data_IF_630501786129
#
_entry.id   IF_630501786129
#
_cell.length_a   1.000
_cell.length_b   1.000
_cell.length_c   1.000
_cell.angle_alpha   90.00
_cell.angle_beta   90.00
_cell.angle_gamma   90.00
#
_symmetry.space_group_name_H-M   'P 1'
#
loop_
_entity.id
_entity.type
_entity.pdbx_description
1 polymer ?
#
# COMPACT_ATOMS: atom_id res chain seq x y z
N UNK A 1 -18.90 -3.99 -14.53
CA UNK A 1 -17.32 -3.50 -13.97
C UNK A 1 -16.50 -2.56 -14.97
N UNK A 2 -16.39 -1.40 -14.75
CA UNK A 2 -15.80 -0.41 -15.16
C UNK A 2 -14.17 -0.32 -14.79
N UNK A 3 -13.12 -0.95 -15.65
CA UNK A 3 -11.92 -0.65 -15.23
C UNK A 3 -11.01 0.34 -16.00
N UNK A 4 -10.58 1.55 -15.81
CA UNK A 4 -9.38 2.17 -16.68
C UNK A 4 -7.99 2.30 -15.95
N UNK A 5 -7.95 1.92 -17.59
CA UNK A 5 -5.94 1.28 -17.17
C UNK A 5 -5.52 0.13 -16.52
N UNK A 6 -4.34 -0.21 -16.76
CA UNK A 6 -3.95 -1.09 -15.62
C UNK A 6 -3.94 -0.73 -14.26
N UNK A 7 -4.25 -2.20 -13.93
CA UNK A 7 -4.51 -2.11 -12.21
C UNK A 7 -4.03 -3.00 -11.83
N UNK A 8 -3.60 -2.87 -10.27
CA UNK A 8 -2.51 -3.52 -9.71
C UNK A 8 -3.01 -3.71 -8.18
N UNK A 9 -2.70 -4.71 -7.58
CA UNK A 9 -2.77 -5.34 -6.27
C UNK A 9 -1.78 -6.15 -6.14
N UNK A 10 -2.27 -6.53 -4.40
CA UNK A 10 -0.60 -7.22 -3.96
C UNK A 10 -1.37 -8.74 -4.07
N UNK A 11 0.19 -9.77 -4.26
CA UNK A 11 -0.50 -11.04 -4.30
C UNK A 11 -1.42 -11.57 -3.59
N UNK A 12 -1.36 -11.21 -2.16
CA UNK A 12 -2.53 -11.50 -1.18
C UNK A 12 -3.93 -11.40 -1.47
N UNK A 13 -4.16 -10.39 -2.51
CA UNK A 13 -5.21 -10.04 -2.63
C UNK A 13 -5.85 -11.03 -4.08
N UNK A 14 -5.48 -12.06 -4.65
CA UNK A 14 -4.99 -12.14 -6.26
C UNK A 14 -6.64 -13.04 -6.05
N UNK A 15 -7.54 -13.14 -4.85
CA UNK A 15 -9.05 -13.95 -5.44
C UNK A 15 -9.79 -12.56 -4.59
N UNK A 16 -9.34 -11.36 -4.97
CA UNK A 16 -10.39 -10.31 -4.10
C UNK A 16 -10.66 -9.86 -5.36
N UNK A 17 -11.86 -9.22 -5.18
CA UNK A 17 -12.59 -8.17 -6.18
C UNK A 17 -12.24 -6.88 -6.12
N UNK A 18 -11.65 -6.83 -7.04
CA UNK A 18 -10.98 -5.22 -7.29
C UNK A 18 -12.55 -4.43 -7.53
N UNK A 19 -12.72 -3.49 -6.97
CA UNK A 19 -13.59 -1.89 -7.32
C UNK A 19 -12.24 -0.85 -7.35
N UNK A 20 -12.41 -0.38 -8.51
CA UNK A 20 -11.81 1.24 -8.93
C UNK A 20 -12.38 1.60 -8.56
N UNK A 21 -12.08 2.52 -7.52
CA UNK A 21 -12.95 4.16 -6.84
C UNK A 21 -12.17 4.87 -7.01
N UNK A 22 -10.70 5.02 -7.03
CA UNK A 22 -9.93 6.06 -7.63
C UNK A 22 -9.05 5.38 -8.80
N UNK A 23 -8.58 6.63 -9.68
CA UNK A 23 -7.96 6.54 -11.11
C UNK A 23 -6.26 6.56 -10.89
N UNK A 24 -5.61 6.01 -10.93
CA UNK A 24 -4.19 6.65 -10.28
C UNK A 24 -3.74 6.75 -9.16
N UNK A 25 -2.71 6.98 -8.59
CA UNK A 25 -2.11 7.39 -7.17
C UNK A 25 -1.91 8.90 -7.27
N UNK A 26 -2.70 9.44 -5.81
CA UNK A 26 -2.79 11.23 -5.08
C UNK A 26 -1.13 11.23 -5.13
N UNK A 27 -0.12 10.94 -4.79
CA UNK A 27 1.45 11.45 -4.91
C UNK A 27 2.20 10.99 -6.00
N UNK A 28 1.77 10.33 -6.80
CA UNK A 28 2.52 9.46 -8.19
C UNK A 28 3.70 10.44 -8.32
N UNK A 29 4.42 10.24 -7.72
CA UNK A 29 5.88 11.28 -7.25
C UNK A 29 7.02 10.36 -7.00
N UNK A 30 7.02 8.91 -6.58
CA UNK A 30 7.97 7.96 -6.39
C UNK A 30 8.97 7.65 -7.43
N UNK A 31 10.34 7.94 -7.59
CA UNK A 31 11.31 7.79 -8.50
C UNK A 31 11.06 6.27 -8.80
N UNK A 32 10.84 5.64 -8.67
CA UNK A 32 11.14 4.14 -8.92
C UNK A 32 10.03 3.52 -9.55
N UNK A 33 8.77 3.63 -8.61
CA UNK A 33 7.30 3.47 -9.09
C UNK A 33 6.45 4.02 -11.15
N UNK A 34 6.28 3.24 -11.49
CA UNK A 34 5.96 3.40 -12.98
C UNK A 34 4.43 3.19 -12.94
N UNK A 35 3.96 2.43 -11.82
CA UNK A 35 2.46 1.69 -11.92
C UNK A 35 1.15 2.88 -12.47
N UNK A 36 1.19 3.97 -11.76
CA UNK A 36 0.37 4.77 -12.27
C UNK A 36 1.07 6.13 -12.63
N UNK A 37 1.87 6.08 -13.48
CA UNK A 37 2.79 7.35 -14.23
C UNK A 37 1.58 7.89 -15.46
N UNK A 38 1.15 7.03 -16.38
CA UNK A 38 -0.06 7.26 -17.10
C UNK A 38 -1.08 7.50 -17.12
N UNK A 39 -1.45 7.50 -15.51
CA UNK A 39 -2.55 7.94 -15.03
C UNK A 39 -2.64 9.13 -14.82
N UNK A 40 -3.52 10.09 -15.39
CA UNK A 40 -4.23 11.39 -13.93
C UNK A 40 -4.86 11.15 -12.82
N UNK A 41 -4.82 11.34 -11.42
CA UNK A 41 -5.18 11.10 -10.76
C UNK A 41 -6.36 11.84 -10.22
N UNK A 42 -7.48 10.96 -9.68
CA UNK A 42 -9.06 11.27 -9.92
C UNK A 42 -9.61 10.24 -8.93
N UNK A 43 -10.47 10.87 -8.16
CA UNK A 43 -11.61 10.59 -7.56
C UNK A 43 -12.58 10.09 -8.62
N UNK A 44 -13.12 8.73 -8.54
CA UNK A 44 -14.59 8.36 -9.64
C UNK A 44 -15.44 9.24 -8.83
N UNK A 45 -16.20 9.46 -9.55
CA UNK A 45 -18.28 8.82 -8.81
C UNK A 45 -18.61 8.08 -7.97
N UNK A 46 -19.24 8.46 -7.33
CA UNK A 46 -19.60 7.83 -6.02
C UNK A 46 -20.72 6.35 -6.91
N UNK A 47 -21.49 7.03 -7.26
CA UNK A 47 -22.42 6.30 -8.32
C UNK A 47 -22.08 5.48 -9.15
N UNK A 48 -20.87 5.43 -9.82
CA UNK A 48 -20.30 4.69 -11.08
C UNK A 48 -19.46 3.44 -9.84
N UNK A 49 -18.79 3.54 -8.48
CA UNK A 49 -18.51 2.85 -7.73
C UNK A 49 -19.80 1.84 -7.51
N UNK A 50 -20.86 2.34 -6.61
CA UNK A 50 -22.04 2.13 -6.35
C UNK A 50 -22.51 0.83 -7.14
N UNK A 51 -22.66 1.47 -8.82
CA UNK A 51 -22.89 0.96 -10.17
C UNK A 51 -22.26 -0.28 -10.00
N UNK A 52 -20.70 -0.41 -10.02
CA UNK A 52 -19.75 -1.22 -10.18
C UNK A 52 -20.12 -2.45 -8.90
N UNK A 53 -20.20 -2.35 -7.86
CA UNK A 53 -20.55 -3.13 -6.30
C UNK A 53 -21.80 -3.62 -6.95
N UNK A 54 -23.19 -3.04 -7.69
CA UNK A 54 -24.17 -4.03 -7.48
C UNK A 54 -24.30 -4.60 -8.55
N UNK A 55 -23.49 -3.87 -9.60
CA UNK A 55 -23.14 -5.94 -10.94
C UNK A 55 -22.39 -6.60 -10.22
N UNK A 56 -21.67 -6.59 -9.71
CA UNK A 56 -20.70 -7.57 -9.45
C UNK A 56 -21.65 -8.33 -7.99
N UNK A 57 -22.48 -7.72 -7.46
CA UNK A 57 -22.92 -8.47 -6.06
C UNK A 57 -24.44 -8.90 -7.08
N UNK A 58 -24.92 -8.82 -7.80
CA UNK A 58 -25.83 -9.63 -8.81
C UNK A 58 -25.68 -10.99 -9.50
N UNK A 59 -23.82 -11.23 -9.56
CA UNK A 59 -23.78 -12.25 -10.51
C UNK A 59 -22.68 -12.79 -9.60
N UNK A 60 -22.15 -11.82 -8.46
CA UNK A 60 -20.82 -12.91 -7.68
C UNK A 60 -20.99 -12.79 -5.83
N UNK A 61 -22.29 -12.50 -5.51
CA UNK A 61 -23.07 -12.45 -4.23
C UNK A 61 -22.18 -13.04 -3.20
N UNK A 62 -22.29 -14.67 -3.71
CA UNK A 62 -21.64 -15.71 -2.78
C UNK A 62 -20.45 -16.47 -3.01
N UNK A 63 -19.77 -15.25 -3.90
CA UNK A 63 -18.31 -15.99 -4.17
C UNK A 63 -17.14 -15.45 -3.47
N UNK A 64 -17.86 -13.98 -3.63
CA UNK A 64 -16.92 -12.48 -2.64
C UNK A 64 -16.57 -12.73 -1.17
N UNK A 65 -16.15 -12.81 -1.20
CA UNK A 65 -15.41 -12.86 0.01
C UNK A 65 -14.03 -12.00 0.98
N UNK A 66 -13.83 -11.22 -0.27
CA UNK A 66 -12.79 -10.07 -0.20
C UNK A 66 -12.98 -9.00 -1.40
N UNK A 67 -12.81 -8.12 -1.06
CA UNK A 67 -12.93 -6.61 -1.79
C UNK A 67 -11.31 -6.09 -1.64
N UNK A 68 -10.81 -5.51 -2.74
CA UNK A 68 -9.65 -4.60 -2.80
C UNK A 68 -9.85 -3.58 -3.30
N UNK A 69 -9.96 -2.15 -2.98
CA UNK A 69 -9.93 -0.91 -3.35
C UNK A 69 -9.20 -0.14 -4.01
N UNK A 70 -9.36 -0.23 -5.06
CA UNK A 70 -8.03 0.33 -6.35
C UNK A 70 -8.37 2.00 -6.39
N UNK A 71 -7.42 2.88 -6.82
CA UNK A 71 -6.16 2.15 -7.64
C UNK A 71 -4.87 2.71 -5.90
N UNK A 72 -3.76 3.46 -6.61
CA UNK A 72 -2.69 3.31 -5.90
C UNK A 72 -2.43 4.01 -4.56
N UNK A 73 -3.33 4.70 -3.72
CA UNK A 73 -3.71 5.12 -2.61
C UNK A 73 -5.27 5.32 -2.21
N UNK A 74 -6.24 4.31 -2.25
CA UNK A 74 -7.66 4.57 -2.59
C UNK A 74 -8.05 5.16 -1.19
N UNK A 75 -7.36 5.04 0.31
CA UNK A 75 -7.35 5.56 1.27
C UNK A 75 -7.64 7.21 1.43
N UNK A 76 -7.09 7.84 0.32
CA UNK A 76 -7.41 9.51 0.17
C UNK A 76 -9.21 9.29 -0.06
N UNK A 77 -9.78 8.37 -0.47
CA UNK A 77 -11.30 9.04 -0.56
C UNK A 77 -11.77 10.06 0.69
N UNK A 78 -12.59 10.40 0.35
CA UNK A 78 -13.36 10.69 1.62
C UNK A 78 -14.33 10.35 2.58
N UNK A 79 -14.98 10.69 3.55
CA UNK A 79 -15.84 9.74 4.38
C UNK A 79 -17.20 9.35 3.57
N UNK A 80 -17.74 10.23 2.57
CA UNK A 80 -18.74 10.30 2.11
C UNK A 80 -18.99 9.52 1.14
N UNK A 81 -17.65 9.23 0.21
CA UNK A 81 -17.52 7.82 -0.61
C UNK A 81 -17.44 6.78 0.04
N UNK A 82 -16.29 6.43 1.06
CA UNK A 82 -15.90 5.16 1.71
C UNK A 82 -17.42 4.66 2.64
N UNK A 83 -17.98 5.28 3.23
CA UNK A 83 -19.03 4.96 4.36
C UNK A 83 -20.26 4.55 3.09
N UNK A 84 -20.45 5.14 1.86
CA UNK A 84 -21.97 4.46 0.97
C UNK A 84 -20.91 2.71 0.51
N UNK A 85 -19.26 3.02 0.15
CA UNK A 85 -18.81 1.66 -0.89
C UNK A 85 -18.91 0.74 0.05
N UNK A 86 -18.93 0.84 1.59
CA UNK A 86 -18.63 -0.50 2.15
C UNK A 86 -20.11 -0.49 3.12
N UNK A 87 -20.99 -0.07 2.90
CA UNK A 87 -22.44 -0.43 3.23
C UNK A 87 -23.17 -1.17 2.05
N UNK A 88 -22.76 -1.12 0.91
CA UNK A 88 -23.06 -1.28 -0.26
C UNK A 88 -22.49 -2.94 -0.40
N UNK A 89 -20.58 -2.78 -0.12
CA UNK A 89 -20.47 -4.42 -0.17
C UNK A 89 -20.74 -4.90 0.76
N UNK A 90 -21.20 -4.48 2.18
CA UNK A 90 -21.46 -5.57 2.83
C UNK A 90 -23.62 -6.02 2.80
N UNK A 91 -23.83 -5.01 1.95
CA UNK A 91 -25.20 -5.75 1.53
C UNK A 91 -25.26 -6.81 0.71
N UNK A 92 -24.28 -6.25 -0.49
CA UNK A 92 -24.38 -7.15 -1.63
C UNK A 92 -23.33 -8.59 -1.94
N UNK A 93 -22.80 -8.68 -0.33
CA UNK A 93 -21.93 -9.64 -0.44
C UNK A 93 -22.17 -10.22 0.96
N UNK A 94 -22.90 -11.68 1.57
CA UNK A 94 -23.48 -11.73 2.24
C UNK A 94 -22.00 -12.54 3.15
N UNK A 95 -21.10 -13.19 2.47
CA UNK A 95 -19.74 -13.99 2.87
C UNK A 95 -18.47 -12.54 2.90
N UNK A 96 -18.86 -11.20 2.79
CA UNK A 96 -17.62 -10.24 2.53
C UNK A 96 -16.75 -10.75 4.22
N UNK A 97 -15.78 -10.76 4.30
CA UNK A 97 -14.82 -10.76 5.54
C UNK A 97 -14.19 -9.66 5.58
N UNK A 98 -13.78 -8.59 4.77
CA UNK A 98 -12.65 -7.36 4.80
C UNK A 98 -13.10 -7.01 3.19
N UNK A 99 -12.58 -6.11 3.37
CA UNK A 99 -12.21 -4.76 2.65
C UNK A 99 -11.05 -4.52 2.91
N UNK A 100 -9.72 -3.77 1.93
CA UNK A 100 -8.77 -3.89 1.88
C UNK A 100 -8.56 -2.29 0.75
N UNK A 101 -7.51 -1.96 1.06
CA UNK A 101 -6.80 -0.99 -0.03
C UNK A 101 -5.30 -0.38 -0.09
N UNK A 102 -4.44 0.18 -0.92
CA UNK A 102 -3.48 0.77 -0.46
C UNK A 102 -3.78 1.94 0.31
N UNK A 103 -2.55 2.13 1.28
CA UNK A 103 -2.67 3.91 1.76
C UNK A 103 -1.31 4.31 1.50
N UNK A 104 -0.84 5.55 1.57
CA UNK A 104 0.06 6.41 2.31
C UNK A 104 -0.01 6.66 3.45
N UNK A 105 1.03 6.42 4.23
CA UNK A 105 1.22 7.12 5.34
C UNK A 105 0.30 8.61 5.57
N UNK A 106 0.19 9.37 4.49
CA UNK A 106 -0.67 10.57 4.84
C UNK A 106 -1.91 10.49 4.82
N UNK A 107 -2.53 9.39 3.89
CA UNK A 107 -3.66 9.15 4.14
C UNK A 107 -4.01 8.41 5.08
N UNK A 108 -3.37 7.57 6.01
CA UNK A 108 -3.91 7.73 7.38
C UNK A 108 -3.60 8.96 8.46
N UNK A 109 -2.70 9.80 7.77
CA UNK A 109 -2.72 11.41 9.31
C UNK A 109 -3.44 12.06 9.29
N UNK A 110 -4.32 11.99 7.61
CA UNK A 110 -5.21 13.12 7.34
C UNK A 110 -6.68 12.85 8.04
N UNK A 111 -6.98 11.86 8.03
CA UNK A 111 -8.12 10.52 8.80
C UNK A 111 -8.39 11.38 10.22
N UNK A 112 -8.85 11.51 11.31
CA UNK A 112 -9.17 11.85 12.60
C UNK A 112 -9.67 10.04 12.51
N UNK A 113 -9.32 10.04 14.64
CA UNK A 113 -9.47 8.15 14.96
C UNK A 113 -10.66 7.96 14.42
N UNK A 114 -11.72 8.79 14.71
CA UNK A 114 -13.16 8.30 14.50
C UNK A 114 -13.38 8.18 13.55
N UNK A 115 -12.73 8.61 12.43
CA UNK A 115 -13.07 8.74 10.96
C UNK A 115 -12.24 6.98 10.39
N UNK A 116 -11.50 6.50 11.09
CA UNK A 116 -10.58 5.38 11.04
C UNK A 116 -11.55 4.69 11.75
N UNK A 117 -11.77 4.64 12.84
CA UNK A 117 -12.98 3.75 13.37
C UNK A 117 -14.27 3.43 12.77
N UNK A 118 -14.82 4.24 12.29
CA UNK A 118 -15.57 4.14 11.58
C UNK A 118 -15.84 3.35 10.78
N UNK A 119 -14.43 3.58 9.22
CA UNK A 119 -14.34 2.97 8.70
C UNK A 119 -13.74 1.55 8.19
N UNK A 120 -13.06 1.55 10.09
CA UNK A 120 -12.87 -0.29 10.52
C UNK A 120 -13.97 -0.82 10.89
N UNK A 121 -14.86 -0.55 11.55
CA UNK A 121 -16.53 -0.82 11.65
C UNK A 121 -17.04 -1.35 10.80
N UNK A 122 -17.14 -0.26 9.34
CA UNK A 122 -17.98 -0.64 8.37
C UNK A 122 -17.14 -1.39 7.64
N UNK A 123 -15.98 -2.40 7.89
CA UNK A 123 -15.48 -3.46 6.74
C UNK A 123 -14.34 -3.15 6.57
N UNK A 124 -13.49 -1.41 6.30
CA UNK A 124 -12.41 -1.59 5.83
C UNK A 124 -11.10 -2.17 7.03
N UNK A 125 -10.66 -3.47 6.90
CA UNK A 125 -10.14 -4.01 7.85
C UNK A 125 -8.49 -4.60 7.49
N UNK A 126 -8.46 -4.10 6.77
CA UNK A 126 -6.76 -3.86 6.20
C UNK A 126 -6.27 -2.91 5.51
N UNK A 127 -5.15 -2.15 6.08
CA UNK A 127 -4.69 -1.61 4.83
C UNK A 127 -3.37 -1.90 4.37
N UNK A 128 -2.83 -1.67 2.94
CA UNK A 128 -1.22 -1.81 2.62
C UNK A 128 -0.46 -0.54 2.41
N UNK A 129 0.52 -0.58 3.19
CA UNK A 129 1.66 0.83 2.67
C UNK A 129 2.65 0.26 2.87
N UNK A 130 3.25 0.82 2.01
CA UNK A 130 4.65 0.78 1.32
C UNK A 130 5.59 2.11 1.49
N UNK A 131 6.47 1.80 3.04
CA UNK A 131 7.06 2.81 3.38
C UNK A 131 8.65 2.13 2.11
N UNK A 132 8.66 1.02 1.81
CA UNK A 132 9.84 0.64 0.96
C UNK A 132 11.12 0.96 1.19
N UNK A 133 11.30 1.75 2.46
CA UNK A 133 12.38 1.76 3.51
C UNK A 133 12.39 2.52 4.30
N UNK A 134 13.11 2.18 5.72
CA UNK A 134 13.41 3.26 6.90
C UNK A 134 14.33 4.05 7.45
N UNK A 135 15.23 3.98 6.22
CA UNK A 135 15.76 5.42 6.14
C UNK A 135 15.69 6.43 5.21
N UNK A 136 15.44 7.62 6.26
CA UNK A 136 15.06 8.79 5.69
C UNK A 136 15.68 9.33 4.30
N UNK A 137 17.14 9.31 4.58
CA UNK A 137 18.02 9.63 3.72
C UNK A 137 17.43 8.79 1.84
N UNK A 138 17.05 7.42 1.88
CA UNK A 138 16.61 6.59 0.83
C UNK A 138 14.85 6.99 0.84
N UNK A 139 14.38 7.57 1.57
CA UNK A 139 12.65 8.20 1.67
C UNK A 139 12.49 9.11 0.72
N UNK A 140 13.87 10.28 1.04
CA UNK A 140 13.84 11.50 0.47
C UNK A 140 14.26 11.39 -1.04
N UNK A 141 15.38 10.27 -1.29
CA UNK A 141 15.80 10.14 -2.66
C UNK A 141 14.67 9.43 -3.88
N UNK A 142 14.18 8.83 -3.09
CA UNK A 142 13.16 8.10 -3.70
C UNK A 142 11.72 9.27 -3.92
N UNK A 143 11.94 10.39 -2.78
CA UNK A 143 10.29 11.22 -3.35
C UNK A 143 9.00 10.07 -2.42
N UNK A 144 9.36 9.15 -1.89
CA UNK A 144 8.79 9.07 -0.86
C UNK A 144 6.86 9.93 -0.52
N UNK A 145 7.73 10.62 0.05
CA UNK A 145 6.82 11.84 0.68
C UNK A 145 6.80 11.93 1.89
N UNK A 146 6.85 10.58 2.73
CA UNK A 146 6.31 10.47 4.09
C UNK A 146 8.21 10.24 4.79
N UNK A 147 8.22 9.95 5.75
CA UNK A 147 9.33 10.19 6.51
C UNK A 147 8.93 8.84 7.79
N UNK A 148 10.12 8.10 8.43
CA UNK A 148 10.16 7.21 9.11
C UNK A 148 8.78 7.03 10.09
N UNK A 149 8.90 8.53 10.91
CA UNK A 149 8.23 8.80 12.11
C UNK A 149 6.57 9.05 11.65
N UNK A 150 6.53 9.40 10.55
CA UNK A 150 4.56 9.62 9.88
C UNK A 150 4.47 8.36 9.51
N UNK A 151 5.43 7.32 9.01
CA UNK A 151 4.85 5.65 8.94
C UNK A 151 4.69 5.17 10.44
N UNK A 152 5.50 5.34 11.70
CA UNK A 152 5.01 4.69 12.41
C UNK A 152 3.78 5.26 13.11
N UNK A 153 3.45 6.51 13.27
CA UNK A 153 2.66 7.35 13.50
C UNK A 153 1.33 6.65 12.94
N UNK A 154 1.27 6.43 11.45
CA UNK A 154 0.23 6.01 10.79
C UNK A 154 -0.37 4.50 10.95
N UNK A 155 0.97 3.78 11.49
CA UNK A 155 0.57 2.46 12.04
C UNK A 155 -0.01 2.50 12.94
N UNK A 156 0.77 3.13 14.29
CA UNK A 156 -0.21 3.16 15.44
C UNK A 156 -1.86 3.86 15.12
N UNK A 157 -1.64 4.91 14.67
CA UNK A 157 -3.12 5.27 14.47
C UNK A 157 -4.35 4.13 13.35
N UNK A 158 -3.51 3.38 12.71
CA UNK A 158 -4.23 2.12 11.83
C UNK A 158 -4.42 1.53 13.18
N UNK A 159 -3.88 0.89 13.57
CA UNK A 159 -4.19 -0.30 14.96
C UNK A 159 -4.84 0.41 16.28
N UNK A 160 -4.88 1.80 16.68
CA UNK A 160 -5.73 2.26 17.36
C UNK A 160 -7.25 1.99 16.69
N UNK A 161 -7.70 2.03 15.49
CA UNK A 161 -8.71 2.09 14.91
C UNK A 161 -9.13 0.66 14.64
N UNK A 162 -8.15 -0.21 14.98
CA UNK A 162 -8.70 -1.85 14.65
C UNK A 162 -8.66 -2.29 13.31
N UNK A 163 -7.61 -1.87 12.53
CA UNK A 163 -7.61 -2.01 11.02
C UNK A 163 -5.36 -3.09 11.00
N UNK A 164 -5.95 -4.16 10.33
CA UNK A 164 -4.39 -4.63 10.45
C UNK A 164 -4.08 -3.71 9.28
N UNK A 165 -2.36 -4.03 9.27
CA UNK A 165 -1.07 -3.23 8.61
C UNK A 165 -0.45 -4.76 7.65
N UNK A 166 -0.48 -4.20 6.62
CA UNK A 166 0.27 -4.81 5.45
C UNK A 166 1.66 -3.97 5.24
N UNK A 167 2.88 -4.38 5.44
CA UNK A 167 3.88 -3.48 4.83
C UNK A 167 4.72 -3.93 4.10
N UNK A 168 5.30 -3.23 3.07
CA UNK A 168 5.99 -3.56 1.98
C UNK A 168 7.26 -2.52 2.02
N UNK A 169 8.37 -3.48 1.91
CA UNK A 169 9.48 -2.64 2.03
C UNK A 169 10.15 -3.60 0.80
N UNK A 170 11.08 -2.44 -0.28
CA UNK A 170 12.05 -2.55 -1.68
C UNK A 170 13.31 -3.52 -1.07
N UNK A 171 13.66 -4.37 -1.13
CA UNK A 171 15.58 -4.63 -0.94
C UNK A 171 15.64 -4.24 -2.48
N UNK A 172 17.44 -3.59 -2.35
CA UNK A 172 18.20 -2.89 -2.86
C UNK A 172 17.90 -1.54 -3.47
N UNK A 173 16.85 -0.56 -2.82
CA UNK A 173 16.23 0.16 -2.99
C UNK A 173 17.26 1.59 -2.07
N UNK A 174 18.21 0.71 -1.29
CA UNK A 174 19.45 1.85 -0.63
C UNK A 174 20.74 1.94 -1.44
N UNK A 175 20.25 1.13 -2.59
CA UNK A 175 21.70 1.59 -3.52
C UNK A 175 22.99 1.00 -3.22
N UNK A 176 23.73 2.18 -2.73
CA UNK A 176 25.21 2.00 -2.32
C UNK A 176 24.93 1.83 -0.89
N UNK A 177 24.20 1.91 -0.27
CA UNK A 177 24.08 2.09 1.77
C UNK A 177 23.16 0.46 1.85
N UNK A 178 23.29 -0.81 1.19
CA UNK A 178 22.29 -1.65 1.27
C UNK A 178 22.43 -1.73 3.35
N UNK A 179 23.60 -1.86 3.47
CA UNK A 179 23.50 -2.43 4.99
C UNK A 179 22.36 -1.42 5.96
N UNK A 180 22.57 -0.22 5.75
CA UNK A 180 22.62 0.88 6.66
C UNK A 180 20.60 1.10 6.07
N UNK A 181 20.32 0.87 5.08
CA UNK A 181 18.96 0.68 4.61
C UNK A 181 18.37 -0.48 4.85
N UNK A 182 18.99 -1.56 5.13
CA UNK A 182 18.41 -3.23 5.68
C UNK A 182 18.36 -2.40 7.00
N UNK A 183 19.08 -1.97 7.91
CA UNK A 183 18.47 -1.92 9.58
C UNK A 183 18.05 -0.75 10.07
N UNK A 184 18.15 -0.11 9.37
CA UNK A 184 16.26 1.25 9.38
C UNK A 184 15.74 0.83 9.09
N UNK A 185 15.34 -0.22 7.97
CA UNK A 185 14.21 -0.90 7.61
C UNK A 185 13.58 -1.72 8.65
N UNK A 186 14.38 -2.61 9.64
CA UNK A 186 14.07 -3.62 10.32
C UNK A 186 13.54 -2.82 11.87
N UNK A 187 14.90 -1.45 12.11
CA UNK A 187 13.78 -0.73 12.96
C UNK A 187 12.16 0.05 12.54
N UNK A 188 12.17 0.38 11.64
CA UNK A 188 10.74 0.73 10.87
C UNK A 188 9.97 -0.65 11.16
N UNK A 189 10.00 -1.38 10.71
CA UNK A 189 9.30 -2.88 10.83
C UNK A 189 8.57 -2.66 12.24
N UNK A 190 9.51 -2.86 12.85
CA UNK A 190 9.97 -3.32 14.91
C UNK A 190 9.11 -2.40 15.01
N UNK A 191 9.04 -0.43 14.64
CA UNK A 191 8.02 0.15 15.45
C UNK A 191 6.80 0.41 14.80
N UNK A 192 6.48 -0.13 13.96
CA UNK A 192 5.17 -0.10 13.14
C UNK A 192 4.42 -1.29 12.94
N UNK A 193 5.13 -2.33 13.90
CA UNK A 193 4.44 -3.36 14.56
C UNK A 193 3.11 -4.24 13.35
N UNK A 194 3.96 -4.58 12.22
CA UNK A 194 2.70 -4.56 11.45
C UNK A 194 2.45 -6.27 11.12
N UNK A 195 1.04 -6.88 11.08
CA UNK A 195 0.55 -8.06 10.95
C UNK A 195 1.09 -8.61 10.15
N UNK A 196 1.49 -8.15 8.77
CA UNK A 196 2.38 -8.79 7.69
C UNK A 196 3.33 -7.47 7.46
N UNK A 197 4.51 -8.56 6.81
CA UNK A 197 5.31 -7.91 6.03
C UNK A 197 5.63 -8.18 4.86
N UNK A 198 5.90 -7.76 3.65
CA UNK A 198 6.48 -8.15 2.28
C UNK A 198 7.97 -7.29 1.93
N UNK A 199 8.97 -8.03 1.49
CA UNK A 199 9.70 -7.53 1.12
C UNK A 199 10.06 -8.22 -0.66
N UNK A 200 9.93 -6.90 -1.56
CA UNK A 200 10.41 -7.08 -2.95
C UNK A 200 11.31 -6.68 -3.42
N UNK A 201 12.01 -7.03 -4.67
CA UNK A 201 13.08 -6.19 -4.94
C UNK A 201 13.10 -5.17 -6.09
N UNK A 202 13.67 -4.31 -5.41
CA UNK A 202 13.63 -2.51 -6.89
C UNK A 202 13.95 -3.37 -7.97
N UNK A 203 13.52 -2.78 -9.15
CA UNK A 203 13.11 -3.25 -10.46
C UNK A 203 13.50 -1.87 -11.19
N UNK A 204 14.19 -1.36 -12.04
CA UNK A 204 14.54 -0.45 -12.83
C UNK A 204 13.82 -0.31 -14.00
N UNK A 205 12.61 0.34 -13.73
CA UNK A 205 11.71 0.27 -14.72
C UNK A 205 12.18 1.55 -16.39
N UNK A 206 12.33 1.04 -17.19
CA UNK A 206 12.31 2.46 -17.98
C UNK A 206 11.30 3.88 -18.06
N UNK A 207 11.74 4.63 -18.09
CA UNK A 207 10.73 5.89 -18.15
C UNK A 207 10.67 6.38 -16.82
N UNK A 208 11.12 5.83 -16.05
CA UNK A 208 10.97 6.28 -14.30
C UNK A 208 12.37 7.65 -14.22
N UNK A 209 12.32 7.71 -13.17
CA UNK A 209 13.67 8.78 -12.67
C UNK A 209 14.57 8.00 -12.26
N UNK A 210 14.04 6.95 -11.18
CA UNK A 210 15.30 6.06 -11.11
C UNK A 210 16.00 5.51 -12.21
N UNK A 211 15.47 4.95 -13.52
CA UNK A 211 16.24 4.71 -14.53
C UNK A 211 17.12 5.67 -15.12
N UNK A 212 16.78 6.85 -15.01
CA UNK A 212 17.28 7.92 -15.64
C UNK A 212 19.09 8.20 -14.31
N UNK A 213 18.76 7.95 -13.11
CA UNK A 213 19.78 8.30 -12.08
C UNK A 213 20.35 6.65 -12.60
N UNK A 214 20.08 5.40 -12.58
CA UNK A 214 20.90 4.46 -12.94
C UNK A 214 21.99 4.53 -14.18
N UNK A 215 20.66 5.25 -15.18
CA UNK A 215 21.55 5.28 -16.21
C UNK A 215 23.15 6.45 -16.24
N UNK A 216 22.59 6.92 -15.35
CA UNK A 216 23.99 7.63 -15.33
C UNK A 216 25.07 7.84 -14.17
N UNK A 217 24.81 6.32 -13.74
CA UNK A 217 25.73 5.91 -12.46
C UNK A 217 25.77 6.66 -11.24
N UNK A 218 24.55 7.06 -11.06
CA UNK A 218 23.79 7.80 -9.50
C UNK A 218 22.92 6.42 -8.82
N UNK A 219 23.07 5.70 -9.33
CA UNK A 219 21.93 4.39 -8.37
C UNK A 219 22.35 3.29 -9.10
N UNK A 220 22.33 2.36 -8.31
CA UNK A 220 22.90 0.74 -8.62
C UNK A 220 22.38 -0.10 -7.89
N UNK A 221 21.88 -1.07 -8.44
CA UNK A 221 20.83 -2.01 -7.71
C UNK A 221 21.63 -3.05 -7.14
N UNK A 222 21.55 -3.13 -6.25
CA UNK A 222 22.74 -4.39 -5.62
C UNK A 222 22.71 -5.98 -6.06
N UNK A 223 23.25 -6.22 -5.88
CA UNK A 223 23.98 -7.98 -6.90
C UNK A 223 23.14 -8.37 -6.01
N UNK A 224 23.02 -10.00 -6.54
CA UNK A 224 21.70 -11.13 -5.29
C UNK A 224 22.52 -11.64 -4.06
N UNK A 225 23.36 -11.69 -4.01
CA UNK A 225 24.42 -11.77 -2.50
C UNK A 225 24.12 -10.51 -1.60
N UNK A 226 24.13 -9.57 -1.98
CA UNK A 226 23.47 -8.18 -1.17
C UNK A 226 22.65 -8.08 -0.96
N UNK A 227 21.43 -8.00 -1.83
CA UNK A 227 20.11 -8.09 -2.07
C UNK A 227 19.28 -9.47 -0.76
N UNK A 228 20.23 -10.47 -0.58
CA UNK A 228 20.23 -11.63 0.38
C UNK A 228 20.21 -11.10 1.71
N UNK A 229 21.71 -10.65 1.66
CA UNK A 229 22.37 -9.64 2.87
C UNK A 229 21.31 -9.09 3.44
N UNK A 230 20.41 -7.69 2.72
CA UNK A 230 19.99 -6.69 3.38
C UNK A 230 18.38 -7.99 3.76
N UNK A 231 17.86 -8.57 3.15
CA UNK A 231 16.80 -9.62 3.75
C UNK A 231 16.41 -10.50 4.92
N UNK A 232 18.42 -10.68 4.88
CA UNK A 232 19.01 -11.29 6.13
C UNK A 232 18.47 -10.62 7.19
N UNK A 233 19.71 -8.80 7.31
CA UNK A 233 19.45 -8.19 8.08
C UNK A 233 18.20 -8.51 8.86
N UNK A 234 17.08 -7.68 7.78
CA UNK A 234 15.73 -7.12 7.84
C UNK A 234 15.24 -8.48 8.63
N UNK A 235 15.13 -9.68 8.81
CA UNK A 235 14.45 -10.78 9.82
C UNK A 235 15.21 -10.74 10.81
N UNK A 236 16.60 -10.50 10.62
CA UNK A 236 17.50 -11.11 12.14
C UNK A 236 17.23 -9.52 12.92
N UNK A 237 17.02 -8.52 12.51
CA UNK A 237 17.30 -7.29 13.48
C UNK A 237 15.31 -6.55 13.74
N UNK A 238 14.28 -7.49 12.78
CA UNK A 238 13.43 -6.64 13.12
C UNK A 238 12.85 -7.30 14.36
N UNK A 239 11.99 -6.75 15.06
CA UNK A 239 11.04 -7.38 16.30
C UNK A 239 9.69 -7.17 16.28
N UNK A 240 9.01 -7.30 15.09
CA UNK A 240 7.23 -7.26 15.85
C UNK A 240 7.35 -8.15 16.43
N UNK A 241 5.84 -8.14 17.05
CA UNK A 241 5.55 -8.83 17.66
C UNK A 241 4.48 -10.20 17.34
N UNK A 242 4.09 -10.24 16.09
CA UNK A 242 3.24 -10.94 15.63
C UNK A 242 3.56 -11.03 13.86
N UNK A 243 4.30 -10.11 13.33
CA UNK A 243 4.56 -10.49 11.99
C UNK A 243 4.54 -11.55 11.37
N UNK A 244 3.96 -11.81 9.96
CA UNK A 244 4.32 -13.29 9.16
C UNK A 244 4.60 -12.24 7.71
N UNK A 245 6.20 -12.64 7.81
CA UNK A 245 7.10 -12.78 6.81
C UNK A 245 6.64 -12.95 5.70
N UNK A 246 6.54 -13.02 4.19
CA UNK A 246 5.81 -12.99 3.20
C UNK A 246 7.11 -12.72 1.78
#
# INVERSE_FOLDING_TARGET
MRYEGAIFRPPSEADSYILQATIGCSWNRCTYCDMYRAKKFRVRALEESLEDLGQAGQRYSHAVQKIFVGDGDALVLPMGHWLPILEQARSDFPKLRRVSCYAMARNVLEKTDKELKALCDAGLKQLYIGPESGANATLKKIAKGDDFDAHVEAANKAHRAGMKISVIALLGIGGKEPVQHAQETAKLITAMDPEFFSALTVTIVPGTPLAKQAARGKFEVPDVPDLLRELRIMVDEARPTRALFR
#
